data_IF_300696736637
#
_entry.id   IF_300696736637
#
_cell.length_a   1.000
_cell.length_b   1.000
_cell.length_c   1.000
_cell.angle_alpha   90.00
_cell.angle_beta   90.00
_cell.angle_gamma   90.00
#
_symmetry.space_group_name_H-M   'P 1'
#
loop_
_entity.id
_entity.type
_entity.pdbx_description
1 polymer ?
#
# COMPACT_ATOMS: atom_id res chain seq x y z
N UNK A 1 -2.34 -9.71 -8.48
CA UNK A 1 -2.90 -8.95 -9.19
C UNK A 1 -2.90 -7.47 -10.14
N UNK A 2 -3.37 -7.18 -11.46
CA UNK A 2 -3.18 -6.53 -12.10
C UNK A 2 -3.72 -5.30 -11.18
N UNK A 3 -3.32 -4.46 -11.30
CA UNK A 3 -3.39 -2.92 -10.52
C UNK A 3 -3.05 -1.25 -10.73
N UNK A 4 -3.85 -0.40 -10.59
CA UNK A 4 -3.46 1.01 -10.65
C UNK A 4 -2.75 1.18 -9.43
N UNK A 5 -1.65 2.03 -9.48
CA UNK A 5 -1.29 3.03 -8.08
C UNK A 5 -1.57 4.35 -8.77
N UNK A 6 -2.52 5.19 -7.74
CA UNK A 6 -2.61 6.39 -8.46
C UNK A 6 -1.79 7.65 -7.58
N UNK A 7 -0.98 7.94 -7.93
CA UNK A 7 -0.11 9.54 -7.36
C UNK A 7 -0.45 10.87 -7.72
N UNK A 8 -0.07 11.64 -6.59
CA UNK A 8 -0.58 12.61 -6.99
C UNK A 8 0.66 13.85 -8.19
N UNK A 9 1.51 13.09 -8.38
CA UNK A 9 3.13 13.26 -8.96
C UNK A 9 3.05 12.79 -10.38
N UNK A 10 2.74 11.74 -10.19
CA UNK A 10 2.87 10.75 -11.43
C UNK A 10 1.46 10.25 -12.33
N UNK A 11 0.26 10.77 -11.77
CA UNK A 11 -0.66 10.38 -11.99
C UNK A 11 -1.19 8.70 -11.79
N UNK A 12 -1.53 8.00 -12.83
CA UNK A 12 -2.54 6.75 -12.52
C UNK A 12 -1.06 5.81 -13.49
N UNK A 13 -0.54 4.88 -12.93
CA UNK A 13 0.16 3.60 -13.47
C UNK A 13 -0.23 2.33 -13.17
N UNK A 14 0.38 1.28 -14.24
CA UNK A 14 -0.16 -0.01 -13.84
C UNK A 14 0.76 -0.58 -13.17
N UNK A 15 0.52 -1.58 -12.38
CA UNK A 15 1.57 -2.65 -12.11
C UNK A 15 0.92 -3.97 -11.17
N UNK A 16 1.82 -4.78 -10.51
CA UNK A 16 0.60 -6.31 -10.27
C UNK A 16 0.90 -6.06 -8.58
N UNK A 17 -0.01 -5.81 -7.99
CA UNK A 17 0.08 -6.58 -6.35
C UNK A 17 0.09 -7.94 -6.46
N UNK A 18 1.62 -8.27 -5.67
CA UNK A 18 2.18 -10.10 -5.48
C UNK A 18 1.11 -10.35 -4.33
N UNK A 19 0.71 -11.89 -4.30
CA UNK A 19 0.29 -12.45 -3.57
C UNK A 19 0.14 -12.74 -2.21
N UNK A 20 1.68 -12.41 -2.05
CA UNK A 20 2.53 -12.90 -0.99
C UNK A 20 2.04 -11.79 0.38
N UNK A 21 1.68 -12.16 1.24
CA UNK A 21 2.09 -11.12 2.93
C UNK A 21 3.16 -11.05 2.75
N UNK A 22 4.12 -9.54 3.20
CA UNK A 22 5.11 -9.22 3.59
C UNK A 22 4.95 -8.91 5.05
N UNK A 23 6.27 -8.58 5.95
CA UNK A 23 6.18 -8.13 6.96
C UNK A 23 7.20 -6.98 7.14
N UNK A 24 6.74 -5.81 7.39
CA UNK A 24 8.13 -4.61 7.74
C UNK A 24 8.33 -5.10 9.35
N UNK A 25 9.54 -5.10 9.74
CA UNK A 25 9.88 -5.11 11.50
C UNK A 25 9.55 -4.05 11.56
N UNK A 26 9.11 -3.81 13.20
CA UNK A 26 8.89 -2.74 13.90
C UNK A 26 9.99 -2.64 14.78
N UNK A 27 9.87 -1.36 15.21
CA UNK A 27 11.48 -1.45 16.56
C UNK A 27 10.81 -2.10 18.16
N UNK A 28 11.72 -2.52 18.78
CA UNK A 28 11.67 -3.63 19.90
C UNK A 28 10.09 -3.67 20.32
N UNK A 29 9.05 -4.48 20.35
CA UNK A 29 8.05 -4.98 21.24
C UNK A 29 6.85 -4.69 20.18
N UNK A 30 7.02 -3.71 19.00
CA UNK A 30 5.85 -3.36 18.48
C UNK A 30 5.84 -4.39 17.84
N UNK A 31 3.99 -4.69 17.21
CA UNK A 31 3.97 -5.70 16.05
C UNK A 31 4.50 -5.28 14.21
N UNK A 32 4.85 -6.01 13.68
CA UNK A 32 5.26 -5.97 12.58
C UNK A 32 4.22 -5.21 11.41
N UNK A 33 4.70 -4.60 10.77
CA UNK A 33 3.55 -3.83 9.48
C UNK A 33 3.33 -4.78 8.60
N UNK A 34 2.22 -5.60 8.14
CA UNK A 34 1.44 -6.52 7.46
C UNK A 34 2.02 -5.42 6.13
N UNK A 35 2.42 -6.25 5.09
CA UNK A 35 2.23 -5.31 3.82
C UNK A 35 1.86 -6.47 2.73
N UNK A 36 1.43 -5.53 1.22
CA UNK A 36 1.71 -6.68 -0.15
C UNK A 36 2.78 -5.78 -0.68
N UNK A 37 3.21 -6.45 -1.79
CA UNK A 37 4.19 -6.05 -2.89
C UNK A 37 3.56 -5.89 -3.81
N UNK A 38 4.24 -4.44 -4.19
CA UNK A 38 3.55 -3.79 -5.74
C UNK A 38 4.99 -3.77 -6.46
N UNK A 39 4.69 -4.36 -7.86
CA UNK A 39 5.68 -4.20 -8.86
C UNK A 39 5.48 -3.30 -9.94
N UNK A 40 5.61 -2.10 -10.39
CA UNK A 40 5.25 -1.59 -11.80
C UNK A 40 5.65 -1.51 -12.58
N UNK A 41 4.28 -1.91 -14.06
CA UNK A 41 4.88 -2.65 -15.26
C UNK A 41 6.25 -1.77 -15.95
N UNK A 42 6.46 -0.28 -15.46
CA UNK A 42 7.41 0.48 -16.00
C UNK A 42 6.96 1.45 -14.88
N UNK A 43 8.84 2.44 -15.17
CA UNK A 43 9.09 3.28 -14.07
C UNK A 43 9.43 3.09 -13.10
N UNK A 44 10.50 3.07 -11.99
CA UNK A 44 10.71 3.19 -10.67
C UNK A 44 10.01 3.99 -10.13
N UNK A 45 9.70 3.78 -8.55
CA UNK A 45 8.97 4.47 -7.69
C UNK A 45 10.07 5.83 -7.86
N UNK A 46 8.77 6.80 -6.89
CA UNK A 46 9.80 8.18 -6.99
C UNK A 46 9.58 8.75 -5.72
N UNK A 47 10.34 9.81 -5.17
CA UNK A 47 10.43 10.57 -4.04
C UNK A 47 9.06 10.94 -3.79
N UNK A 48 8.27 11.20 -2.89
CA UNK A 48 6.72 11.70 -2.84
C UNK A 48 5.84 11.03 -3.04
N UNK A 49 5.99 9.59 -3.66
CA UNK A 49 4.80 8.87 -4.24
C UNK A 49 4.44 8.26 -2.82
N UNK A 50 4.61 8.52 -1.83
CA UNK A 50 4.01 7.72 -0.38
C UNK A 50 2.99 8.12 -0.07
N UNK A 51 1.99 7.32 0.21
CA UNK A 51 0.22 7.83 0.07
C UNK A 51 -0.35 7.40 -1.40
N UNK A 52 -0.09 6.91 -2.26
CA UNK A 52 -0.19 7.12 -3.57
C UNK A 52 -1.22 5.46 -2.88
N UNK A 53 -2.71 5.52 -3.57
CA UNK A 53 -3.60 4.39 -3.73
C UNK A 53 -3.33 3.30 -4.66
N UNK A 54 -3.36 2.23 -4.09
CA UNK A 54 -3.85 1.10 -4.93
C UNK A 54 -4.94 0.25 -5.60
N UNK A 55 -5.48 0.51 -6.50
CA UNK A 55 -6.91 -0.33 -6.63
C UNK A 55 -6.60 -1.10 -7.99
N UNK A 56 -7.76 -1.89 -7.61
CA UNK A 56 -8.17 -3.25 -8.36
C UNK A 56 -8.00 -2.43 -9.91
N UNK A 57 -7.57 -3.06 -11.13
CA UNK A 57 -7.26 -2.55 -12.50
C UNK A 57 -8.97 -3.45 -12.56
N UNK A 58 -10.07 -3.52 -12.76
CA UNK A 58 -11.48 -3.72 -13.30
C UNK A 58 -12.23 -3.21 -12.22
N UNK A 59 -12.27 -3.31 -10.87
CA UNK A 59 -13.21 -2.81 -9.86
C UNK A 59 -12.86 -1.98 -9.57
N UNK A 60 -11.62 -1.18 -9.39
CA UNK A 60 -11.18 0.10 -8.70
C UNK A 60 -11.61 -0.21 -7.01
N UNK A 61 -11.96 -1.26 -6.64
CA UNK A 61 -11.48 -1.61 -5.02
C UNK A 61 -10.44 -1.18 -4.55
N UNK A 62 -10.09 -0.51 -3.63
CA UNK A 62 -8.64 0.08 -2.96
C UNK A 62 -8.26 -1.06 -2.21
N UNK A 63 -7.32 -1.63 -2.78
CA UNK A 63 -6.29 -2.30 -1.64
C UNK A 63 -5.48 -1.57 -0.79
N UNK A 64 -5.29 -0.59 -0.67
CA UNK A 64 -4.53 0.06 0.43
C UNK A 64 -3.60 1.18 -0.28
N UNK A 65 -2.38 1.85 -0.14
CA UNK A 65 -1.78 2.77 0.00
C UNK A 65 -0.47 2.51 0.45
N UNK A 66 0.62 2.80 -0.73
CA UNK A 66 2.15 2.99 -0.42
C UNK A 66 2.49 3.99 0.83
N UNK A 67 3.27 2.94 1.23
CA UNK A 67 4.24 3.46 2.51
C UNK A 67 6.15 3.40 2.05
N UNK A 68 6.32 2.71 1.00
CA UNK A 68 7.66 3.39 0.63
C UNK A 68 8.10 1.83 -0.32
N UNK A 69 9.39 2.50 -1.02
CA UNK A 69 9.62 1.44 -2.02
C UNK A 69 10.95 1.03 -1.72
N UNK A 70 11.41 0.24 -2.42
CA UNK A 70 12.81 -0.50 -2.71
C UNK A 70 12.72 -0.23 -3.64
N UNK A 71 14.27 1.17 -3.73
CA UNK A 71 14.59 1.61 -5.13
C UNK A 71 15.45 0.26 -6.23
N UNK A 72 16.14 -0.29 -5.29
CA UNK A 72 17.39 -1.23 -5.55
C UNK A 72 16.65 -2.34 -6.37
N UNK A 73 15.90 -3.19 -5.56
CA UNK A 73 14.79 -4.57 -6.10
C UNK A 73 13.42 -3.97 -6.69
N UNK A 74 13.29 -2.32 -7.27
CA UNK A 74 12.21 -1.83 -7.87
C UNK A 74 10.68 -2.23 -7.62
N UNK A 75 10.51 -2.59 -6.37
CA UNK A 75 9.13 -2.94 -6.07
C UNK A 75 8.87 -1.84 -4.65
N UNK A 76 7.40 -1.89 -4.66
CA UNK A 76 6.37 -0.89 -3.51
C UNK A 76 5.85 -1.73 -2.37
N UNK A 77 6.11 -1.18 -0.78
CA UNK A 77 5.53 -1.92 0.27
C UNK A 77 3.63 -1.17 -0.02
N UNK A 78 3.09 -2.10 0.41
CA UNK A 78 1.13 -1.18 0.33
C UNK A 78 0.93 -1.84 1.88
N UNK A 79 0.25 -0.75 2.88
CA UNK A 79 -0.38 -1.50 3.88
C UNK A 79 -2.32 -1.87 3.31
N UNK A 80 -2.32 -2.96 3.48
CA UNK A 80 -3.61 -3.09 3.25
C UNK A 80 -4.72 -2.07 3.83
N UNK A 81 -5.70 -1.52 2.95
CA UNK A 81 -6.77 -0.43 3.85
C UNK A 81 -7.71 -1.32 5.42
N UNK A 82 -7.95 -2.70 5.08
CA UNK A 82 -8.51 -3.01 6.20
C UNK A 82 -7.66 -3.08 7.37
N UNK A 83 -6.52 -3.17 7.39
CA UNK A 83 -5.27 -2.69 8.31
C UNK A 83 -5.49 -1.36 9.11
N UNK A 84 -5.54 -0.32 8.06
CA UNK A 84 -5.09 0.98 8.72
C UNK A 84 -6.74 1.42 9.15
N UNK A 85 -7.71 0.41 8.79
CA UNK A 85 -8.98 1.26 9.34
C UNK A 85 -9.53 0.09 10.86
N UNK A 86 -8.56 -0.80 10.74
CA UNK A 86 -8.34 -1.67 12.31
C UNK A 86 -7.63 -0.61 13.19
N UNK A 87 -6.58 -0.48 12.62
CA UNK A 87 -5.29 0.30 13.52
C UNK A 87 -6.19 1.61 14.22
N UNK A 88 -6.90 2.34 13.57
CA UNK A 88 -8.03 3.56 13.44
C UNK A 88 -9.08 2.81 14.41
N UNK A 89 -9.56 2.37 14.30
CA UNK A 89 -10.91 1.61 15.06
C UNK A 89 -10.24 1.34 16.58
N UNK A 90 -9.24 0.84 16.83
CA UNK A 90 -8.74 0.55 17.94
C UNK A 90 -7.53 1.44 18.70
N UNK A 91 -7.03 2.45 18.00
CA UNK A 91 -6.29 3.94 18.37
C UNK A 91 -7.23 4.93 18.74
N UNK A 92 -8.71 4.69 18.52
CA UNK A 92 -9.74 5.87 18.70
C UNK A 92 -10.90 5.23 19.43
N UNK A 93 -10.90 3.58 19.95
CA UNK A 93 -11.81 2.80 20.64
C UNK A 93 -13.54 3.65 19.83
N UNK A 94 -13.81 3.14 18.71
CA UNK A 94 -14.07 3.57 17.77
C UNK A 94 -14.73 2.47 16.86
N UNK A 95 -16.36 2.14 16.31
CA UNK A 95 -16.59 1.17 15.50
C UNK A 95 -16.57 1.85 14.20
N UNK A 96 -17.41 2.85 14.29
CA UNK A 96 -16.92 3.60 12.74
C UNK A 96 -15.96 4.52 12.30
N UNK A 97 -15.75 3.63 11.51
CA UNK A 97 -14.56 5.18 10.28
C UNK A 97 -15.30 5.23 8.97
N UNK A 98 -15.38 5.95 8.35
CA UNK A 98 -16.30 6.64 7.28
C UNK A 98 -15.08 7.37 6.20
N UNK A 99 -14.89 6.27 5.00
CA UNK A 99 -13.68 7.52 4.07
C UNK A 99 -15.28 8.64 3.00
#
# INVERSE_FOLDING_TARGET
>A
VPVYMISSQNGMRSGVLLSGLGYIPSTKGRYCCLVWTLVLASGGFKKGECGSIVVDKETFRVYGHLIGADEDLGFGYIVPLARTIEQIREAFNTDRVSL
#
